data_IF_395306990185
#
_entry.id   IF_395306990185
#
_cell.length_a   1.000
_cell.length_b   1.000
_cell.length_c   1.000
_cell.angle_alpha   90.00
_cell.angle_beta   90.00
_cell.angle_gamma   90.00
#
_symmetry.space_group_name_H-M   'P 1'
#
loop_
_entity.id
_entity.type
_entity.pdbx_description
1 polymer ?
#
# COMPACT_ATOMS: atom_id res chain seq x y z
N UNK A 1 -4.66 -17.53 27.09
CA UNK A 1 -4.51 -16.82 26.25
C UNK A 1 -3.28 -15.84 26.57
N UNK A 2 -2.25 -15.98 26.46
CA UNK A 2 -1.28 -14.34 26.40
C UNK A 2 -1.52 -13.59 25.76
N UNK A 3 -1.73 -12.12 26.23
CA UNK A 3 -2.03 -11.23 25.41
C UNK A 3 -0.31 -10.60 25.10
N UNK A 4 -0.38 -10.00 23.86
CA UNK A 4 0.89 -9.86 23.10
C UNK A 4 0.66 -8.09 23.77
N UNK A 5 1.66 -7.91 24.70
CA UNK A 5 2.05 -6.68 25.21
C UNK A 5 3.10 -6.22 23.87
N UNK A 6 2.17 -5.17 23.48
CA UNK A 6 2.50 -4.31 22.20
C UNK A 6 3.34 -3.04 23.52
N UNK A 7 4.77 -3.26 22.80
CA UNK A 7 5.61 -1.85 23.38
C UNK A 7 4.94 -0.46 23.64
N UNK A 8 4.67 0.47 24.40
CA UNK A 8 3.73 1.93 24.55
C UNK A 8 4.90 2.40 23.53
N UNK A 9 6.27 2.56 23.58
CA UNK A 9 7.00 2.83 22.52
C UNK A 9 6.64 2.80 21.03
N UNK A 10 6.59 1.78 20.78
CA UNK A 10 6.39 0.89 19.54
C UNK A 10 5.00 1.84 18.75
N UNK A 11 4.08 1.41 19.84
CA UNK A 11 2.38 2.70 19.57
C UNK A 11 2.87 3.49 19.45
N UNK A 12 3.20 4.75 20.08
CA UNK A 12 3.56 5.76 20.24
C UNK A 12 4.48 6.28 18.72
N UNK A 13 5.54 5.29 17.99
CA UNK A 13 5.94 5.47 16.64
C UNK A 13 5.18 5.08 15.50
N UNK A 14 3.68 4.46 15.31
CA UNK A 14 3.40 4.13 14.39
C UNK A 14 2.34 5.01 13.88
N UNK A 15 2.51 5.32 12.43
CA UNK A 15 1.77 6.22 11.15
C UNK A 15 1.22 5.51 11.16
N UNK A 16 -0.07 5.87 10.78
CA UNK A 16 -1.46 5.35 10.15
C UNK A 16 -1.84 6.12 9.24
N UNK A 17 -2.15 4.94 8.05
CA UNK A 17 -1.89 5.51 6.50
C UNK A 17 -3.12 4.71 6.42
N UNK A 18 -4.46 5.21 5.78
CA UNK A 18 -5.45 4.74 4.70
C UNK A 18 -5.09 4.09 3.26
N UNK A 19 -5.40 3.59 2.50
CA UNK A 19 -5.46 3.41 0.33
C UNK A 19 -6.46 2.87 0.30
N UNK A 20 -7.43 3.38 -0.74
CA UNK A 20 -8.40 3.18 -1.50
C UNK A 20 -7.81 2.15 -2.87
N UNK A 21 -8.33 1.51 -3.16
CA UNK A 21 -8.25 0.25 -4.09
C UNK A 21 -9.04 0.80 -5.43
N UNK A 22 -9.26 1.28 -6.19
CA UNK A 22 -10.82 1.77 -7.09
C UNK A 22 -10.73 1.09 -8.01
N UNK A 23 -11.76 0.03 -8.05
CA UNK A 23 -12.25 -0.22 -9.24
C UNK A 23 -12.95 0.94 -10.46
N UNK A 24 -12.98 0.58 -11.35
CA UNK A 24 -13.23 1.82 -12.25
C UNK A 24 -13.93 1.05 -14.00
N UNK A 25 -15.16 1.07 -14.20
CA UNK A 25 -15.99 0.67 -15.64
C UNK A 25 -14.80 0.87 -16.77
N UNK A 26 -14.14 0.49 -17.71
CA UNK A 26 -13.61 1.13 -18.75
C UNK A 26 -14.33 -0.14 -19.53
N UNK A 27 -14.69 0.48 -20.71
CA UNK A 27 -15.13 -0.52 -22.23
C UNK A 27 -16.01 -2.12 -21.67
N UNK A 28 -16.73 -2.23 -21.11
CA UNK A 28 -17.67 -2.92 -20.13
C UNK A 28 -16.86 -3.82 -19.22
N UNK A 29 -15.46 -3.21 -18.60
CA UNK A 29 -14.93 -4.48 -17.78
C UNK A 29 -14.04 -3.29 -16.49
N UNK A 30 -14.17 -4.20 -15.75
CA UNK A 30 -13.65 -4.05 -14.38
C UNK A 30 -11.77 -3.71 -14.25
N UNK A 31 -11.68 -2.34 -13.98
CA UNK A 31 -10.29 -2.11 -14.10
C UNK A 31 -9.94 -1.53 -12.55
N UNK A 32 -8.70 -1.72 -12.52
CA UNK A 32 -7.87 -0.82 -11.11
C UNK A 32 -7.29 0.57 -11.85
N UNK A 33 -7.96 1.42 -11.09
CA UNK A 33 -6.79 2.68 -10.88
C UNK A 33 -5.62 2.75 -10.12
N UNK A 34 -4.54 3.40 -10.94
CA UNK A 34 -3.40 3.53 -10.10
C UNK A 34 -3.14 5.58 -10.11
N UNK A 35 -2.61 5.49 -9.85
CA UNK A 35 -1.77 7.35 -9.39
C UNK A 35 -0.23 6.99 -10.39
N UNK A 36 0.41 7.82 -10.48
CA UNK A 36 1.78 7.98 -10.42
C UNK A 36 1.64 9.22 -9.37
N UNK A 37 2.45 9.49 -8.82
CA UNK A 37 2.81 10.25 -7.78
C UNK A 37 3.90 11.53 -8.33
N UNK A 38 3.28 12.81 -8.09
CA UNK A 38 4.11 14.09 -8.83
C UNK A 38 5.12 14.55 -7.69
N UNK A 39 6.25 15.40 -8.71
CA UNK A 39 7.27 16.24 -7.89
C UNK A 39 7.25 16.82 -6.83
N UNK A 40 5.78 17.03 -6.30
CA UNK A 40 5.51 17.67 -5.20
C UNK A 40 5.43 17.08 -3.94
N UNK A 41 6.19 15.55 -3.72
CA UNK A 41 4.99 14.68 -3.10
C UNK A 41 6.67 13.60 -3.01
N UNK A 42 6.61 13.10 -1.46
CA UNK A 42 7.29 12.09 -1.65
C UNK A 42 7.36 10.73 -1.87
N UNK A 43 8.41 10.30 -2.53
CA UNK A 43 8.66 9.06 -3.73
C UNK A 43 7.68 9.68 -5.06
N UNK A 44 8.44 10.74 -5.72
CA UNK A 44 7.95 11.13 -7.13
C UNK A 44 7.98 10.03 -8.02
N UNK A 45 7.34 9.78 -9.28
CA UNK A 45 7.21 8.89 -9.83
C UNK A 45 6.50 7.28 -9.85
N UNK A 46 6.63 7.40 -8.62
CA UNK A 46 6.00 5.78 -7.73
C UNK A 46 4.64 5.46 -8.19
N UNK A 47 4.08 4.39 -8.75
CA UNK A 47 2.34 4.29 -8.57
C UNK A 47 2.28 3.77 -7.43
N UNK A 48 1.54 4.22 -6.88
CA UNK A 48 0.51 4.43 -5.91
C UNK A 48 -1.32 4.33 -6.10
N UNK A 49 -2.14 3.58 -5.03
CA UNK A 49 -3.40 3.90 -4.66
C UNK A 49 -3.31 5.15 -3.85
N UNK A 50 -4.89 5.98 -4.64
CA UNK A 50 -5.08 6.86 -3.73
C UNK A 50 -4.81 6.92 -2.47
N UNK A 51 -4.30 7.73 -1.46
CA UNK A 51 -4.49 7.66 0.05
C UNK A 51 -3.46 8.47 0.80
N UNK A 52 -3.73 8.55 2.06
CA UNK A 52 -2.91 9.13 2.92
C UNK A 52 -2.48 8.84 4.34
N UNK A 53 -2.41 9.76 5.25
CA UNK A 53 -2.26 9.94 6.83
C UNK A 53 -3.60 9.99 7.12
N UNK A 54 -4.17 8.94 8.11
CA UNK A 54 -4.99 8.98 8.92
C UNK A 54 -5.39 10.10 10.41
N UNK A 55 -6.01 11.29 10.09
CA UNK A 55 -6.20 12.44 11.10
C UNK A 55 -6.76 12.46 11.84
N UNK A 56 -6.55 13.57 12.93
CA UNK A 56 -7.39 13.12 14.46
C UNK A 56 -8.65 13.17 13.71
N UNK A 57 -9.92 12.04 15.03
CA UNK A 57 -10.91 12.37 14.75
C UNK A 57 -11.71 10.88 13.62
N UNK A 58 -10.70 10.60 12.62
CA UNK A 58 -11.41 9.55 11.69
C UNK A 58 -10.89 8.47 11.80
N UNK A 59 -12.00 7.58 11.52
CA UNK A 59 -10.97 6.20 11.36
C UNK A 59 -10.58 6.14 9.28
N UNK A 60 -9.95 4.64 9.53
CA UNK A 60 -9.17 4.32 8.50
C UNK A 60 -9.66 4.52 6.81
N UNK A 61 -10.92 3.97 7.20
CA UNK A 61 -11.99 4.36 5.88
C UNK A 61 -12.47 5.50 5.30
N UNK A 62 -12.41 6.81 6.96
CA UNK A 62 -13.05 7.75 6.51
C UNK A 62 -12.01 8.10 5.69
N UNK A 63 -10.62 7.80 6.01
CA UNK A 63 -9.66 8.64 5.53
C UNK A 63 -9.24 7.97 4.28
N UNK A 64 -9.00 6.89 4.18
CA UNK A 64 -8.59 6.57 2.46
C UNK A 64 -9.98 7.38 1.43
N UNK A 65 -10.85 7.06 2.00
CA UNK A 65 -12.51 8.39 1.37
C UNK A 65 -11.99 9.13 0.76
N UNK A 66 -11.23 10.02 2.28
CA UNK A 66 -11.16 11.73 1.66
C UNK A 66 -10.35 11.67 1.06
N UNK A 67 -9.00 11.20 1.26
CA UNK A 67 -8.02 11.20 0.16
C UNK A 67 -8.65 10.59 -1.25
N UNK A 68 -8.98 10.25 -1.44
CA UNK A 68 -9.68 9.79 -2.78
C UNK A 68 -10.18 10.70 -3.59
N UNK A 69 -10.84 11.36 -2.75
CA UNK A 69 -11.63 12.61 -2.84
C UNK A 69 -10.71 13.73 -3.25
N UNK A 70 -9.93 13.82 -1.99
CA UNK A 70 -8.85 15.09 -2.63
C UNK A 70 -8.35 15.07 -3.45
N UNK A 71 -7.40 13.68 -4.01
CA UNK A 71 -6.25 13.34 -4.89
C UNK A 71 -7.22 13.06 -6.48
N UNK A 72 -7.96 12.68 -6.87
CA UNK A 72 -8.85 12.42 -7.96
C UNK A 72 -10.21 13.40 -7.84
N UNK A 73 -10.33 14.36 -7.47
CA UNK A 73 -11.16 15.63 -7.47
C UNK A 73 -12.93 14.92 -7.48
N UNK A 74 -12.46 14.05 -6.45
CA UNK A 74 -14.59 13.15 -6.48
C UNK A 74 -15.49 13.66 -5.38
N UNK A 75 -16.94 13.62 -5.67
CA UNK A 75 -17.49 14.10 -4.91
C UNK A 75 -17.68 11.98 -4.20
N UNK A 76 -17.80 12.56 -2.84
CA UNK A 76 -18.85 11.57 -1.98
C UNK A 76 -19.28 10.61 -2.75
N UNK A 77 -20.85 10.92 -2.93
CA UNK A 77 -21.39 10.13 -4.32
C UNK A 77 -20.79 9.20 -5.07
N UNK A 78 -19.95 9.70 -5.88
CA UNK A 78 -18.93 9.12 -6.83
C UNK A 78 -17.78 7.98 -6.47
N UNK A 79 -17.94 7.47 -5.15
CA UNK A 79 -17.53 6.55 -4.75
C UNK A 79 -18.67 5.73 -3.64
N UNK A 80 -18.24 4.34 -4.19
CA UNK A 80 -19.12 3.02 -3.94
C UNK A 80 -17.92 2.38 -2.82
N UNK A 81 -18.30 2.21 -1.90
CA UNK A 81 -17.26 1.29 -0.55
C UNK A 81 -17.82 0.17 -0.67
N UNK A 82 -17.07 -0.74 -1.31
CA UNK A 82 -17.44 -2.42 -1.27
C UNK A 82 -16.25 -3.20 0.24
N UNK A 83 -15.57 -2.60 0.03
CA UNK A 83 -14.62 -3.84 1.67
C UNK A 83 -13.30 -3.13 2.33
N UNK A 84 -13.17 -3.78 2.95
CA UNK A 84 -12.00 -3.97 3.54
C UNK A 84 -10.55 -4.74 2.75
N UNK A 85 -9.98 -4.86 2.50
CA UNK A 85 -8.79 -5.72 1.47
C UNK A 85 -7.77 -5.91 2.99
N UNK A 86 -6.81 -5.69 3.36
CA UNK A 86 -5.75 -5.74 4.19
C UNK A 86 -5.07 -5.00 4.95
N UNK A 87 -4.31 -5.03 6.01
CA UNK A 87 -3.25 -4.36 6.28
C UNK A 87 -1.81 -5.14 6.20
N UNK A 88 -1.01 -4.16 6.18
CA UNK A 88 0.21 -4.31 6.33
C UNK A 88 0.74 -3.03 7.43
N UNK A 89 2.17 -4.45 8.22
CA UNK A 89 2.69 -3.53 9.08
C UNK A 89 4.03 -3.34 8.50
N UNK A 90 4.50 -2.22 8.33
CA UNK A 90 6.01 -1.71 7.56
C UNK A 90 7.06 -1.59 8.58
N UNK A 91 8.60 -2.04 8.08
CA UNK A 91 9.43 -2.25 8.94
C UNK A 91 9.98 -0.78 9.52
N UNK A 92 9.41 0.37 8.89
CA UNK A 92 9.60 1.70 9.64
C UNK A 92 8.26 2.15 10.43
N UNK A 93 7.69 1.32 10.99
CA UNK A 93 6.44 1.89 11.69
C UNK A 93 5.46 2.47 10.65
N UNK A 94 4.91 2.26 9.77
CA UNK A 94 3.66 2.58 9.06
C UNK A 94 2.59 1.81 9.43
N UNK A 95 1.63 1.58 9.45
CA UNK A 95 0.78 0.88 9.80
C UNK A 95 -0.81 1.14 8.68
N UNK A 96 -0.38 0.31 7.39
CA UNK A 96 -1.53 1.30 6.36
C UNK A 96 -2.60 0.20 6.35
N UNK A 97 -3.97 0.60 6.54
CA UNK A 97 -4.91 -0.51 5.61
C UNK A 97 -5.65 -0.44 4.63
N UNK A 98 -5.79 -0.99 3.68
CA UNK A 98 -6.22 -0.55 2.35
C UNK A 98 -7.48 -1.43 2.22
N UNK A 99 -8.49 -0.74 1.37
CA UNK A 99 -10.24 -0.47 1.40
C UNK A 99 -9.95 -0.72 0.02
N UNK A 100 -11.26 -1.17 -0.70
CA UNK A 100 -11.60 -0.89 -1.65
C UNK A 100 -12.82 -0.53 -2.60
N UNK A 101 -13.52 -0.34 -3.72
CA UNK A 101 -14.70 0.25 -3.94
C UNK A 101 -14.57 0.50 -5.35
N UNK A 102 -16.03 1.01 -5.88
CA UNK A 102 -16.07 1.25 -7.01
C UNK A 102 -15.85 2.94 -7.42
N UNK A 103 -15.24 3.47 -8.17
CA UNK A 103 -15.46 5.00 -9.22
C UNK A 103 -16.69 4.89 -9.71
N UNK A 104 -17.56 5.74 -9.74
CA UNK A 104 -19.06 5.89 -10.53
C UNK A 104 -18.53 7.33 -11.53
N UNK A 105 -17.73 7.18 -12.59
CA UNK A 105 -17.68 8.00 -13.24
C UNK A 105 -16.72 7.46 -14.17
N UNK A 106 -16.86 8.13 -15.42
CA UNK A 106 -15.76 8.03 -16.71
C UNK A 106 -14.71 7.86 -16.00
N UNK A 107 -13.40 7.33 -16.81
CA UNK A 107 -12.15 7.67 -16.77
C UNK A 107 -11.88 9.10 -17.15
N UNK A 108 -12.55 9.34 -18.39
CA UNK A 108 -11.90 10.90 -19.12
C UNK A 108 -12.68 11.87 -18.11
N UNK A 109 -13.28 11.83 -17.05
CA UNK A 109 -13.80 13.01 -16.76
C UNK A 109 -13.44 12.77 -15.08
N UNK A 110 -12.52 12.19 -14.88
CA UNK A 110 -11.67 12.39 -13.44
C UNK A 110 -10.64 13.45 -13.72
N UNK A 111 -10.67 14.05 -12.64
CA UNK A 111 -9.78 15.10 -12.75
C UNK A 111 -8.90 14.77 -11.26
N UNK A 112 -7.65 14.84 -11.37
CA UNK A 112 -6.37 14.98 -10.26
C UNK A 112 -5.97 16.27 -9.68
N UNK A 113 -5.69 16.18 -8.16
CA UNK A 113 -4.82 17.68 -7.67
C UNK A 113 -3.38 17.58 -8.20
N UNK A 114 -2.79 18.24 -7.80
CA UNK A 114 -1.32 18.47 -8.09
C UNK A 114 -0.19 17.52 -7.16
N UNK A 115 -0.55 16.56 -6.63
CA UNK A 115 -0.06 15.41 -5.81
C UNK A 115 -0.07 14.68 -6.86
N UNK A 116 -0.86 14.63 -7.92
CA UNK A 116 -0.82 13.34 -8.70
C UNK A 116 -0.52 13.63 -10.12
N UNK A 117 0.52 13.29 -10.91
CA UNK A 117 1.49 13.49 -11.92
C UNK A 117 0.60 13.04 -13.33
N UNK A 118 -0.03 11.97 -12.74
CA UNK A 118 -0.86 11.02 -13.58
C UNK A 118 -1.96 9.90 -13.19
N UNK A 119 -3.12 9.45 -14.17
CA UNK A 119 -3.94 8.26 -13.62
C UNK A 119 -3.66 6.90 -14.75
N UNK A 120 -3.37 6.12 -14.49
CA UNK A 120 -4.11 4.87 -15.41
C UNK A 120 -4.65 4.10 -15.21
N UNK A 121 -4.94 3.20 -15.92
CA UNK A 121 -5.85 1.53 -15.09
C UNK A 121 -5.32 0.28 -16.25
N UNK A 122 -5.15 -0.80 -15.33
CA UNK A 122 -5.20 -2.12 -15.72
C UNK A 122 -6.60 -2.57 -15.63
N UNK A 123 -6.60 -3.46 -16.32
CA UNK A 123 -7.64 -4.80 -16.33
C UNK A 123 -7.52 -5.17 -15.36
N UNK A 124 -9.05 -5.88 -14.58
CA UNK A 124 -8.44 -6.70 -13.51
C UNK A 124 -8.25 -7.97 -14.03
N UNK A 125 -8.20 -8.40 -14.67
CA UNK A 125 -8.45 -9.88 -15.11
C UNK A 125 -7.21 -9.75 -15.41
N UNK A 126 -6.15 -8.89 -15.79
CA UNK A 126 -4.54 -9.14 -15.81
C UNK A 126 -3.98 -9.31 -14.68
N UNK A 127 -4.63 -8.67 -13.60
CA UNK A 127 -4.06 -8.68 -12.47
C UNK A 127 -4.38 -10.33 -11.60
N UNK A 128 -5.27 -11.03 -11.85
CA UNK A 128 -5.87 -12.61 -11.69
C UNK A 128 -5.20 -13.33 -12.43
N UNK A 129 -4.74 -13.40 -13.45
CA UNK A 129 -3.95 -13.89 -14.55
C UNK A 129 -2.94 -14.30 -14.59
N UNK A 130 -2.12 -13.36 -14.35
CA UNK A 130 -0.80 -12.51 -14.12
C UNK A 130 0.00 -12.67 -12.51
N UNK A 131 0.05 -13.26 -11.24
CA UNK A 131 0.85 -13.22 -10.97
C UNK A 131 1.83 -12.29 -10.04
N UNK A 132 2.34 -11.43 -9.36
CA UNK A 132 3.26 -10.99 -9.53
C UNK A 132 5.02 -12.10 -9.16
N UNK A 133 5.76 -11.09 -9.73
CA UNK A 133 6.93 -11.74 -9.33
C UNK A 133 7.43 -11.63 -8.06
N UNK A 134 8.24 -12.44 -7.23
CA UNK A 134 8.33 -11.81 -5.95
C UNK A 134 9.67 -11.98 -5.87
N UNK A 135 10.72 -10.90 -5.08
CA UNK A 135 12.39 -11.12 -4.93
C UNK A 135 12.15 -11.17 -3.33
N UNK A 136 13.66 -11.79 -2.82
CA UNK A 136 13.79 -11.37 -1.25
C UNK A 136 15.10 -10.70 -0.90
N UNK A 137 14.55 -9.52 -0.67
CA UNK A 137 15.95 -8.71 -0.44
C UNK A 137 16.28 -9.10 1.00
N UNK A 138 17.46 -9.74 1.62
CA UNK A 138 17.64 -10.17 3.12
C UNK A 138 17.96 -8.18 3.72
N UNK A 139 17.63 -8.95 4.51
CA UNK A 139 18.00 -7.43 6.13
C UNK A 139 19.43 -7.80 5.90
N UNK A 140 20.37 -6.33 6.08
CA UNK A 140 21.92 -6.57 6.34
C UNK A 140 21.76 -5.22 7.84
N UNK A 141 22.26 -5.78 8.94
CA UNK A 141 22.19 -5.19 10.58
C UNK A 141 23.52 -4.02 10.07
N UNK A 142 23.67 -3.13 10.06
CA UNK A 142 25.03 -2.61 10.20
C UNK A 142 24.69 -1.85 11.65
N UNK A 143 25.82 -1.92 12.26
CA UNK A 143 26.20 -1.61 14.12
C UNK A 143 26.89 -0.45 13.39
N UNK A 144 27.05 0.49 15.02
CA UNK A 144 27.77 1.79 14.71
C UNK A 144 28.80 1.15 15.65
N UNK A 145 29.72 1.53 15.01
CA UNK A 145 31.67 1.62 15.45
C UNK A 145 32.44 1.26 17.00
N UNK A 146 31.22 1.51 17.49
CA UNK A 146 31.44 1.67 19.33
C UNK A 146 30.12 0.67 19.75
N UNK A 147 29.71 -0.27 18.84
CA UNK A 147 28.83 -1.44 19.34
C UNK A 147 29.93 -2.58 20.17
N UNK A 148 28.86 -2.60 21.95
CA UNK A 148 29.95 -3.51 22.70
C UNK A 148 29.98 -5.10 22.30
N UNK A 149 30.79 -5.20 21.13
CA UNK A 149 30.44 -6.58 20.67
C UNK A 149 31.54 -7.78 21.66
N UNK A 150 32.05 -7.05 22.60
CA UNK A 150 32.86 -7.63 23.36
C UNK A 150 32.14 -7.97 24.62
N UNK A 151 31.11 -7.34 25.07
CA UNK A 151 29.96 -7.27 26.09
C UNK A 151 28.94 -8.70 25.32
N UNK A 152 29.51 -9.00 24.47
CA UNK A 152 28.45 -10.00 24.51
C UNK A 152 28.80 -11.74 23.68
N UNK A 153 28.16 -12.51 24.26
CA UNK A 153 28.47 -13.95 23.58
C UNK A 153 29.09 -13.90 22.19
N UNK A 154 30.13 -14.58 21.60
CA UNK A 154 30.96 -14.86 20.32
C UNK A 154 31.03 -13.47 20.08
N UNK A 155 30.81 -12.51 20.56
CA UNK A 155 31.35 -11.22 19.96
C UNK A 155 30.65 -10.79 18.49
N UNK A 156 31.91 -10.10 17.55
CA UNK A 156 31.32 -9.99 15.91
C UNK A 156 31.33 -11.09 15.53
N UNK A 157 31.58 -12.64 15.69
CA UNK A 157 30.66 -13.97 15.59
C UNK A 157 29.18 -13.82 15.94
N UNK A 158 28.50 -13.27 16.63
CA UNK A 158 27.63 -13.62 17.11
C UNK A 158 26.66 -13.85 15.87
N UNK A 159 25.78 -14.61 15.40
CA UNK A 159 24.50 -15.01 14.24
C UNK A 159 23.37 -14.32 14.88
N UNK A 160 23.07 -13.29 14.70
CA UNK A 160 21.60 -12.18 14.38
C UNK A 160 21.10 -13.16 13.62
N UNK A 161 19.63 -13.06 13.83
CA UNK A 161 18.73 -13.61 13.25
C UNK A 161 18.58 -12.65 12.07
N UNK A 162 18.97 -13.29 10.92
CA UNK A 162 18.22 -12.72 9.83
C UNK A 162 17.06 -12.74 9.02
N UNK A 163 16.62 -11.50 8.59
CA UNK A 163 14.99 -11.59 7.97
C UNK A 163 15.11 -10.91 6.52
N UNK A 164 13.95 -11.20 5.36
CA UNK A 164 14.28 -10.67 4.52
C UNK A 164 12.79 -9.71 4.04
N UNK A 165 12.87 -9.02 3.41
CA UNK A 165 11.80 -8.29 2.45
C UNK A 165 11.28 -9.01 1.70
N UNK A 166 10.07 -9.63 1.20
CA UNK A 166 9.36 -10.08 -0.17
C UNK A 166 9.01 -8.67 -0.75
N UNK A 167 9.49 -8.34 -1.75
CA UNK A 167 9.16 -7.58 -2.57
C UNK A 167 8.30 -7.82 -3.93
N UNK A 168 7.60 -7.25 -4.73
CA UNK A 168 6.37 -7.88 -5.13
C UNK A 168 6.27 -7.00 -6.38
N UNK A 169 6.31 -7.35 -8.01
CA UNK A 169 6.18 -6.87 -9.22
C UNK A 169 5.79 -7.32 -10.05
N UNK A 170 4.23 -6.29 -10.56
CA UNK A 170 3.71 -6.33 -11.91
C UNK A 170 4.11 -6.17 -13.02
N UNK A 171 4.34 -6.71 -14.13
CA UNK A 171 4.85 -6.07 -15.20
C UNK A 171 3.82 -5.11 -16.17
N UNK A 172 3.77 -4.14 -15.33
CA UNK A 172 2.64 -3.39 -16.35
C UNK A 172 2.97 -2.11 -16.90
N UNK A 173 2.93 -1.01 -17.54
CA UNK A 173 3.46 0.00 -17.88
C UNK A 173 2.60 1.38 -17.68
N UNK A 174 2.99 1.99 -16.46
CA UNK A 174 4.24 1.97 -15.48
C UNK A 174 3.88 0.74 -14.31
N UNK A 175 4.92 0.73 -14.17
CA UNK A 175 5.50 -0.72 -13.34
C UNK A 175 4.50 -0.69 -12.11
N UNK A 176 4.02 -1.17 -11.41
CA UNK A 176 3.61 -1.66 -10.08
C UNK A 176 4.27 -2.25 -9.08
N UNK A 177 4.55 -1.83 -7.69
CA UNK A 177 6.08 -2.56 -7.58
C UNK A 177 5.71 -2.13 -5.70
N UNK A 178 6.51 -2.71 -4.90
CA UNK A 178 7.10 -2.48 -3.91
C UNK A 178 5.54 -2.61 -2.96
N UNK A 179 5.09 -1.79 -1.99
CA UNK A 179 4.02 -1.98 -1.34
C UNK A 179 2.62 -1.97 -2.03
N UNK A 180 2.75 -0.93 -3.12
CA UNK A 180 1.72 -0.73 -3.79
C UNK A 180 0.93 -2.37 -4.21
N UNK A 181 2.39 -3.03 -4.72
CA UNK A 181 1.91 -4.49 -5.49
C UNK A 181 1.46 -4.99 -4.61
N UNK A 182 2.27 -5.39 -3.05
CA UNK A 182 1.67 -5.84 -2.09
C UNK A 182 0.49 -6.01 -1.46
N UNK A 183 -0.32 -4.61 -1.69
CA UNK A 183 -1.68 -4.36 -1.08
C UNK A 183 -2.80 -5.02 -2.41
N UNK A 184 -1.80 -4.65 -3.25
CA UNK A 184 -3.28 -5.07 -4.57
C UNK A 184 -2.77 -6.64 -4.63
N UNK A 185 -1.83 -7.31 -4.38
CA UNK A 185 -1.75 -9.08 -4.65
C UNK A 185 -3.03 -9.17 -3.57
N UNK A 186 -2.66 -9.01 -2.04
CA UNK A 186 -3.48 -9.20 -0.97
C UNK A 186 -5.14 -8.80 -1.53
N UNK A 187 -5.23 -7.91 -2.44
CA UNK A 187 -6.63 -7.61 -2.96
C UNK A 187 -7.00 -9.41 -3.60
N UNK A 188 -6.21 -8.83 -4.65
CA UNK A 188 -6.79 -9.88 -5.97
C UNK A 188 -6.92 -11.13 -4.78
N UNK A 189 -5.91 -11.92 -3.69
CA UNK A 189 -6.25 -12.81 -3.29
C UNK A 189 -7.24 -13.03 -2.49
N UNK A 190 -7.86 -12.36 -2.16
CA UNK A 190 -9.29 -11.83 -1.37
C UNK A 190 -10.54 -11.78 -2.15
N UNK A 191 -9.91 -11.38 -3.16
CA UNK A 191 -11.47 -10.90 -4.79
C UNK A 191 -11.53 -12.57 -5.13
N UNK A 192 -10.51 -13.37 -5.59
CA UNK A 192 -10.52 -14.68 -6.69
C UNK A 192 -11.34 -15.37 -5.35
N UNK A 193 -10.99 -15.27 -4.03
CA UNK A 193 -12.14 -16.04 -2.99
C UNK A 193 -13.24 -15.80 -2.68
N UNK A 194 -14.08 -14.50 -3.33
CA UNK A 194 -15.51 -14.13 -2.93
C UNK A 194 -15.98 -14.69 -4.47
N UNK A 195 -15.54 -15.42 -5.31
CA UNK A 195 -16.37 -15.69 -6.77
C UNK A 195 -16.28 -16.64 -6.84
N UNK A 196 -15.71 -18.14 -5.69
CA UNK A 196 -16.26 -19.01 -5.89
C UNK A 196 -17.03 -19.67 -4.77
#
# INVERSE_FOLDING_TARGET
MKYLQVDDEFLARLKSFAVFIPLIEVDGKDHILFEVRSDIVSQPGEVSFPGGGVECGEDFKQAAIRETMEELNLCRDEITYLGYSSMILTSNYRHVKSFYGRINKNLSEIKYNKEVESIFTVDLDFFINNPPISYRAPYRMDFPKDFPFDKIPNGKDYKFQTGYNEMFFYDTKPVVWGLTAKMLKNFIESWSKNEE
#
